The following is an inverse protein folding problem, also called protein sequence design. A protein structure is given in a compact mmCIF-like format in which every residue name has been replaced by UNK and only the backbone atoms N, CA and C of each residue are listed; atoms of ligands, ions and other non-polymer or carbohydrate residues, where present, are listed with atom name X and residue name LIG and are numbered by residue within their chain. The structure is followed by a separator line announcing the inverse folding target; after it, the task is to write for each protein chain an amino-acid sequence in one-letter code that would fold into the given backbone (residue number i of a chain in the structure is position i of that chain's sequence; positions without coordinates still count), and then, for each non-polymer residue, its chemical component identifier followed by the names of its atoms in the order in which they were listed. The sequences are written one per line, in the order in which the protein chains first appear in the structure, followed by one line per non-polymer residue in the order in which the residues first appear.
data_IF_645761643809
#
_entry.id   IF_645761643809
#
_cell.length_a   1.000
_cell.length_b   1.000
_cell.length_c   1.000
_cell.angle_alpha   90.00
_cell.angle_beta   90.00
_cell.angle_gamma   90.00
#
_symmetry.space_group_name_H-M   'P 1'
#
loop_
_entity.id
_entity.type
_entity.pdbx_description
1 polymer ?
#
# COMPACT_ATOMS: atom_id res chain seq x y z
N UNK A 1 -7.18 -11.19 9.97
CA UNK A 1 -8.44 -11.12 9.93
C UNK A 1 -8.67 -9.55 10.40
N UNK A 2 -9.36 -8.82 9.89
CA UNK A 2 -9.34 -7.43 10.47
C UNK A 2 -10.29 -7.49 11.59
N UNK A 3 -9.29 -7.44 12.50
CA UNK A 3 -10.00 -7.89 14.22
C UNK A 3 -11.37 -6.88 14.69
N UNK A 4 -12.26 -7.65 15.01
CA UNK A 4 -13.43 -6.49 15.06
C UNK A 4 -13.42 -5.78 16.23
N UNK A 5 -12.32 -5.05 16.62
CA UNK A 5 -12.00 -4.61 17.43
C UNK A 5 -11.20 -3.06 16.81
N UNK A 6 -11.00 -3.30 15.39
CA UNK A 6 -10.25 -1.70 15.01
C UNK A 6 -11.32 -0.53 14.90
N UNK A 7 -11.05 0.49 15.43
CA UNK A 7 -11.39 1.83 15.36
C UNK A 7 -11.63 1.99 13.70
N UNK A 8 -12.86 2.82 13.69
CA UNK A 8 -13.12 3.72 12.34
C UNK A 8 -11.38 4.31 11.83
N UNK A 9 -10.94 4.77 12.89
CA UNK A 9 -9.90 6.00 12.64
C UNK A 9 -8.69 4.87 12.60
N UNK A 10 -8.38 3.48 13.09
CA UNK A 10 -7.61 3.08 12.84
C UNK A 10 -7.54 2.23 11.50
N UNK A 11 -8.45 2.03 11.03
CA UNK A 11 -9.01 1.29 9.38
C UNK A 11 -8.46 2.22 8.59
N UNK A 12 -8.66 4.10 8.30
CA UNK A 12 -8.51 4.94 7.90
C UNK A 12 -6.70 4.93 8.08
N UNK A 13 -6.21 5.29 9.06
CA UNK A 13 -4.39 5.09 9.20
C UNK A 13 -3.73 3.89 8.79
N UNK A 14 -4.69 3.05 8.90
CA UNK A 14 -4.19 1.96 7.98
C UNK A 14 -4.51 1.53 6.29
N UNK A 15 -5.24 2.37 5.91
CA UNK A 15 -5.43 2.19 4.43
C UNK A 15 -4.46 3.23 4.01
N UNK A 16 -4.23 4.55 4.61
CA UNK A 16 -3.47 5.67 4.24
C UNK A 16 -2.11 5.31 3.91
N UNK A 17 -1.49 4.43 4.88
CA UNK A 17 -0.59 4.01 5.32
C UNK A 17 -0.03 2.76 3.87
N UNK A 18 -1.23 1.95 3.75
CA UNK A 18 -1.26 0.71 2.38
C UNK A 18 -0.82 1.55 1.56
N UNK A 19 -1.45 2.54 1.32
CA UNK A 19 -2.18 3.62 -0.04
C UNK A 19 -0.61 4.14 -0.48
N UNK A 20 0.09 5.12 0.66
CA UNK A 20 1.36 5.29 0.78
C UNK A 20 2.45 4.04 -0.06
N UNK A 21 2.68 2.97 0.57
CA UNK A 21 3.64 1.83 0.31
C UNK A 21 3.27 1.20 -0.74
N UNK A 22 1.56 1.10 -1.40
CA UNK A 22 1.79 0.60 -2.64
C UNK A 22 2.18 1.71 -4.15
N UNK A 23 1.77 2.91 -3.50
CA UNK A 23 2.64 3.94 -4.44
C UNK A 23 3.97 3.83 -4.71
N UNK A 24 4.35 3.66 -3.39
CA UNK A 24 6.26 3.61 -3.76
C UNK A 24 6.90 2.41 -4.33
N UNK A 25 5.90 1.34 -3.83
CA UNK A 25 5.81 -0.09 -4.70
C UNK A 25 5.54 0.39 -6.01
N UNK A 26 5.12 1.00 -6.76
CA UNK A 26 4.09 1.04 -7.75
C UNK A 26 4.93 1.76 -8.82
N UNK A 27 5.39 3.04 -8.16
CA UNK A 27 6.17 4.16 -9.03
C UNK A 27 7.36 3.18 -9.58
N UNK A 28 7.46 3.54 -11.61
CA UNK A 28 8.40 3.11 -12.14
C UNK A 28 9.98 4.01 -12.10
N UNK A 29 10.90 3.14 -11.41
CA UNK A 29 12.09 3.55 -11.74
C UNK A 29 13.30 2.87 -12.58
N UNK A 30 14.33 3.88 -12.91
CA UNK A 30 15.05 3.33 -13.86
C UNK A 30 15.90 2.50 -13.36
N UNK A 31 15.83 1.49 -13.91
CA UNK A 31 16.87 0.58 -13.89
C UNK A 31 18.04 -0.63 -15.00
N UNK A 32 19.28 -0.11 -14.74
CA UNK A 32 20.60 -0.37 -15.88
C UNK A 32 20.38 -1.92 -16.17
N UNK A 33 20.08 -2.53 -17.62
CA UNK A 33 20.07 -3.70 -17.80
C UNK A 33 21.09 -3.98 -19.30
N UNK A 34 21.65 -4.45 -19.81
CA UNK A 34 22.71 -4.52 -20.80
C UNK A 34 22.94 -3.20 -21.47
N UNK A 35 22.97 -1.88 -21.01
CA UNK A 35 23.40 -0.58 -21.54
C UNK A 35 22.19 -0.03 -21.08
N UNK A 36 21.19 -0.91 -21.58
CA UNK A 36 19.50 0.07 -21.18
C UNK A 36 19.28 0.77 -20.70
N UNK A 37 18.20 1.65 -20.49
CA UNK A 37 17.83 1.83 -19.45
C UNK A 37 16.35 1.93 -19.19
N UNK A 38 15.68 0.63 -18.36
CA UNK A 38 14.53 0.42 -18.46
C UNK A 38 13.94 0.52 -17.34
N UNK A 39 12.34 1.36 -17.62
CA UNK A 39 11.46 1.34 -16.45
C UNK A 39 10.79 0.20 -15.63
N UNK A 40 10.88 0.24 -14.12
CA UNK A 40 10.73 -1.07 -13.80
C UNK A 40 10.10 -1.07 -12.19
N UNK A 41 8.87 -1.07 -12.02
CA UNK A 41 8.39 -1.60 -10.73
C UNK A 41 9.10 -2.15 -9.32
N UNK A 42 9.68 -1.18 -8.20
CA UNK A 42 10.21 -1.72 -6.82
C UNK A 42 10.02 -3.46 -6.90
N UNK A 43 11.37 -4.18 -6.82
CA UNK A 43 11.22 -5.61 -6.61
C UNK A 43 11.38 -6.03 -5.18
N UNK A 44 10.81 -5.30 -4.14
CA UNK A 44 10.62 -5.27 -3.03
C UNK A 44 9.73 -6.43 -2.34
N UNK A 45 8.50 -6.70 -3.36
CA UNK A 45 7.44 -7.24 -2.79
C UNK A 45 7.35 -8.12 -4.48
N UNK A 46 7.10 -9.80 -4.18
CA UNK A 46 6.59 -10.12 -5.25
C UNK A 46 5.41 -9.56 -6.06
N UNK A 47 5.04 -10.31 -7.35
CA UNK A 47 3.48 -9.59 -7.88
C UNK A 47 2.15 -10.45 -6.84
N UNK A 48 2.84 -11.08 -6.39
CA UNK A 48 1.97 -12.20 -5.36
C UNK A 48 1.64 -11.38 -4.34
N UNK A 49 2.76 -10.95 -3.66
CA UNK A 49 2.62 -10.09 -2.04
C UNK A 49 1.87 -8.70 -2.36
N UNK A 50 2.49 -8.11 -3.52
CA UNK A 50 1.53 -7.05 -3.99
C UNK A 50 0.23 -7.23 -4.16
N UNK A 51 -0.55 -8.56 -4.93
CA UNK A 51 -2.09 -8.45 -4.44
C UNK A 51 -2.27 -8.61 -3.34
N UNK A 52 -1.46 -9.39 -2.39
CA UNK A 52 -1.79 -9.82 -1.07
C UNK A 52 -2.23 -8.47 -0.40
N UNK A 53 -1.24 -6.99 -0.21
CA UNK A 53 -1.18 -5.74 -0.14
C UNK A 53 -2.55 -5.29 -0.68
N UNK A 54 -2.68 -5.43 -2.05
CA UNK A 54 -4.46 -4.97 -2.81
C UNK A 54 -5.24 -6.00 -2.05
N UNK A 55 -5.55 -6.87 -1.69
CA UNK A 55 -6.93 -7.28 -1.34
C UNK A 55 -6.67 -7.02 0.30
N UNK A 56 -5.99 -6.67 1.03
CA UNK A 56 -5.79 -5.86 2.50
C UNK A 56 -6.60 -4.71 2.08
N UNK A 57 -5.93 -3.85 0.93
CA UNK A 57 -6.51 -2.20 1.25
C UNK A 57 -7.83 -2.89 1.11
N UNK A 58 -8.24 -3.47 0.06
CA UNK A 58 -9.76 -3.63 -0.50
C UNK A 58 -10.69 -4.24 0.99
N UNK A 59 -10.08 -5.18 1.71
CA UNK A 59 -10.56 -5.65 3.08
C UNK A 59 -10.72 -4.07 3.75
N UNK A 60 -10.17 -3.34 4.29
CA UNK A 60 -10.46 -1.91 4.89
C UNK A 60 -11.28 -1.12 4.15
N UNK A 61 -11.32 -0.93 2.78
CA UNK A 61 -12.29 -0.13 1.91
C UNK A 61 -13.84 -0.73 2.20
N UNK A 62 -13.83 -1.88 2.32
CA UNK A 62 -15.10 -2.39 2.28
C UNK A 62 -15.86 -2.19 4.08
N UNK A 63 -14.97 -2.59 4.81
CA UNK A 63 -15.27 -1.80 6.12
C UNK A 63 -15.38 -0.67 6.28
N UNK A 64 -14.85 0.24 5.39
CA UNK A 64 -14.80 1.47 6.14
C UNK A 64 -16.50 1.72 5.80
N UNK A 65 -16.84 1.39 3.83
CA UNK A 65 -18.23 1.02 3.43
C UNK A 65 -19.13 0.61 4.00
N UNK A 66 -18.83 -0.28 4.81
CA UNK A 66 -20.15 -1.16 5.80
C UNK A 66 -20.16 0.54 7.28
N UNK A 67 -19.08 0.59 7.31
CA UNK A 67 -19.48 1.18 8.53
C UNK A 67 -20.37 2.57 8.23
N UNK A 68 -19.99 3.24 6.98
CA UNK A 68 -20.82 4.33 6.18
C UNK A 68 -22.24 3.69 5.80
N UNK A 69 -22.78 2.39 5.90
CA UNK A 69 -23.66 2.18 5.76
C UNK A 69 -24.06 2.01 3.75
N UNK A 70 -22.98 1.86 3.22
CA UNK A 70 -22.93 1.76 1.71
C UNK A 70 -22.98 0.51 1.26
N UNK A 71 -22.37 -0.56 2.06
CA UNK A 71 -22.48 -2.09 1.69
C UNK A 71 -22.98 -2.79 2.91
N UNK A 72 -23.62 -4.02 3.20
CA UNK A 72 -24.12 -5.10 3.72
C UNK A 72 -22.70 -5.78 4.81
N UNK A 73 -22.64 -5.93 6.16
CA UNK A 73 -21.84 -6.47 6.81
C UNK A 73 -20.82 -8.29 6.14
N UNK A 74 -22.06 -8.71 5.80
CA UNK A 74 -21.47 -9.92 4.81
C UNK A 74 -21.11 -9.54 3.85
N UNK A 75 -20.63 -8.39 2.84
CA UNK A 75 -20.11 -7.55 1.50
C UNK A 75 -18.69 -7.96 2.21
N UNK A 76 -18.31 -7.56 3.41
CA UNK A 76 -17.25 -7.36 3.95
C UNK A 76 -15.90 -8.63 3.77
N UNK A 77 -15.05 -7.76 2.68
CA UNK A 77 -13.93 -9.18 2.78
C UNK A 77 -13.29 -9.06 4.08
N UNK A 78 -12.72 -10.59 4.49
CA UNK A 78 -12.06 -10.48 5.44
C UNK A 78 -10.20 -10.78 5.46
N UNK A 79 -9.60 -9.94 5.08
CA UNK A 79 -8.38 -10.05 4.57
C UNK A 79 -7.37 -9.12 5.47
N UNK A 80 -6.39 -10.06 5.73
CA UNK A 80 -4.52 -9.20 6.46
C UNK A 80 -3.75 -9.85 6.06
N UNK A 81 -2.72 -8.74 5.52
CA UNK A 81 -1.17 -9.54 5.15
C UNK A 81 -0.55 -10.55 6.04
N UNK A 82 0.45 -11.51 5.15
CA UNK A 82 1.00 -12.42 6.37
C UNK A 82 1.96 -11.36 7.30
N UNK A 83 2.62 -11.55 8.51
CA UNK A 83 3.49 -11.24 9.22
C UNK A 83 5.01 -11.09 8.09
N UNK A 84 5.36 -12.02 7.33
CA UNK A 84 6.63 -12.04 6.22
C UNK A 84 6.47 -10.90 5.42
N UNK A 85 4.87 -10.62 4.98
CA UNK A 85 4.69 -9.55 3.70
C UNK A 85 5.10 -8.11 5.05
N UNK A 86 4.59 -8.05 6.18
CA UNK A 86 4.77 -6.79 6.88
C UNK A 86 5.96 -6.70 7.43
N UNK A 87 6.90 -7.94 7.61
CA UNK A 87 8.17 -7.48 7.06
C UNK A 87 8.98 -6.86 6.25
N UNK A 88 8.23 -7.01 4.98
CA UNK A 88 8.80 -5.93 3.81
C UNK A 88 7.98 -4.82 3.72
N UNK A 89 6.77 -4.57 4.42
CA UNK A 89 6.10 -3.64 4.56
C UNK A 89 7.07 -2.60 5.28
N UNK A 90 7.86 -3.25 6.15
CA UNK A 90 8.85 -2.68 7.26
C UNK A 90 9.98 -1.83 6.61
N UNK A 91 10.53 -3.02 5.54
CA UNK A 91 11.36 -2.63 4.85
C UNK A 91 11.43 -1.35 3.92
N UNK A 92 9.83 -1.51 3.07
CA UNK A 92 9.59 -0.02 2.45
C UNK A 92 9.75 1.13 3.13
N UNK A 93 9.32 1.13 4.17
CA UNK A 93 9.14 2.65 5.26
C UNK A 93 10.80 2.97 5.65
N UNK A 94 11.76 2.01 5.68
CA UNK A 94 12.90 1.94 5.99
C UNK A 94 13.40 2.83 4.91
N UNK A 95 13.23 2.42 3.49
CA UNK A 95 13.50 3.12 2.60
C UNK A 95 12.98 4.46 1.96
N UNK A 96 11.70 4.39 2.01
CA UNK A 96 11.26 5.75 2.30
C UNK A 96 11.96 6.69 2.63
N UNK A 97 12.03 6.40 4.16
CA UNK A 97 12.38 7.87 4.88
C UNK A 97 14.11 8.06 4.95
N UNK A 98 14.98 6.87 4.16
CA UNK A 98 16.46 7.49 3.72
C UNK A 98 16.80 7.80 2.67
N UNK A 99 15.55 7.56 1.47
CA UNK A 99 15.55 8.02 0.20
C UNK A 99 14.62 9.63 0.30
N UNK A 100 14.05 9.97 1.76
CA UNK A 100 13.18 11.01 1.79
C UNK A 100 12.30 11.28 0.45
N UNK A 101 11.59 10.04 -0.19
CA UNK A 101 11.14 9.97 -1.15
C UNK A 101 9.39 10.87 -1.09
N UNK A 102 9.12 10.64 0.34
CA UNK A 102 7.23 10.82 0.24
C UNK A 102 7.74 12.33 0.27
N UNK A 103 8.69 13.13 0.40
CA UNK A 103 8.49 14.65 0.54
C UNK A 103 8.78 14.76 -1.05
N UNK A 104 9.55 14.21 -1.34
CA UNK A 104 9.95 14.22 -3.43
C UNK A 104 8.50 14.06 -3.97
N UNK A 105 7.62 12.58 -3.38
CA UNK A 105 6.76 12.63 -4.48
C UNK A 105 5.55 13.52 -4.13
N UNK A 106 5.55 14.00 -2.92
CA UNK A 106 4.38 15.26 -2.51
C UNK A 106 4.73 16.57 -3.56
N UNK A 107 5.84 16.99 -3.68
CA UNK A 107 6.40 18.39 -4.81
C UNK A 107 6.26 17.93 -5.89
N UNK A 108 6.29 16.71 -6.71
CA UNK A 108 5.73 16.16 -7.81
C UNK A 108 4.01 16.15 -7.97
N UNK A 109 3.79 16.06 -6.85
CA UNK A 109 1.95 15.87 -7.33
C UNK A 109 1.60 17.47 -7.09
N UNK A 110 2.07 18.40 -6.31
CA UNK A 110 1.47 19.81 -5.85
C UNK A 110 1.81 20.26 -7.25
N UNK A 111 3.01 19.86 -8.44
CA UNK A 111 3.05 20.58 -9.58
C UNK A 111 2.14 20.61 -10.79
N UNK A 112 1.52 19.47 -10.37
CA UNK A 112 0.65 19.33 -11.77
C UNK A 112 -1.40 19.76 -11.25
N UNK A 113 -1.28 20.70 -10.02
CA UNK A 113 -3.07 20.46 -9.58
C UNK A 113 -2.32 22.08 -9.54
#
# INVERSE_FOLDING_TARGET
MINSNITEQEAKNRLDFLDIINSFLFEEIPVKIKDETQYRKRDILTDGEKICLSQERASIRDFLAYKHGEIDKNQVRQYQVSEKIELKIKTCVIIIKQTNWLENFKRRYEQYN
#
